data_IF_355699578550
#
_entry.id   IF_355699578550
#
_cell.length_a   1.000
_cell.length_b   1.000
_cell.length_c   1.000
_cell.angle_alpha   90.00
_cell.angle_beta   90.00
_cell.angle_gamma   90.00
#
_symmetry.space_group_name_H-M   'P 1'
#
loop_
_entity.id
_entity.type
_entity.pdbx_description
1 polymer ?
#
# COMPACT_ATOMS: atom_id res chain seq x y z
N UNK A 1 15.18 9.89 -9.47
CA UNK A 1 14.13 10.97 -9.16
C UNK A 1 13.44 10.74 -8.41
N UNK A 2 13.34 10.61 -6.81
CA UNK A 2 12.25 10.14 -6.04
C UNK A 2 11.28 11.54 -5.97
N UNK A 3 10.27 11.11 -7.11
CA UNK A 3 8.80 12.33 -6.94
C UNK A 3 8.50 12.23 -5.57
N UNK A 4 8.66 13.56 -4.60
CA UNK A 4 7.85 13.28 -3.40
C UNK A 4 6.61 13.37 -3.09
N UNK A 5 6.15 11.89 -3.25
CA UNK A 5 4.74 11.38 -3.34
C UNK A 5 3.92 11.90 -1.86
N UNK A 6 4.52 12.38 -0.93
CA UNK A 6 4.21 13.14 0.13
C UNK A 6 3.46 14.34 -0.19
N UNK A 7 4.03 14.68 -0.68
CA UNK A 7 3.57 16.68 -0.99
C UNK A 7 2.39 16.90 -2.01
N UNK A 8 2.16 15.22 -2.70
CA UNK A 8 0.51 15.27 -3.25
C UNK A 8 -0.52 15.12 -2.34
N UNK A 9 -0.09 14.99 -1.13
CA UNK A 9 -1.57 14.62 -0.22
C UNK A 9 -1.85 16.03 0.30
N UNK A 10 -3.02 16.50 0.86
CA UNK A 10 -3.88 16.96 2.02
C UNK A 10 -3.20 16.60 3.60
N UNK A 11 -3.17 17.01 4.56
CA UNK A 11 -3.07 16.61 5.83
C UNK A 11 -3.46 15.44 6.11
N UNK A 12 -4.49 15.39 6.45
CA UNK A 12 -4.88 14.07 6.93
C UNK A 12 -5.14 12.87 5.66
N UNK A 13 -4.76 13.11 4.46
CA UNK A 13 -3.64 11.89 3.54
C UNK A 13 -2.46 11.21 4.52
N UNK A 14 -1.82 12.66 4.29
CA UNK A 14 -0.33 12.62 4.93
C UNK A 14 -0.09 11.81 6.07
N UNK A 15 -1.10 12.55 7.39
CA UNK A 15 -1.00 11.99 8.83
C UNK A 15 -1.07 10.29 8.35
N UNK A 16 -2.34 10.03 8.06
CA UNK A 16 -2.38 8.28 7.74
C UNK A 16 -1.39 7.19 7.09
N UNK A 17 -0.79 8.64 6.08
CA UNK A 17 0.39 7.66 5.38
C UNK A 17 1.78 7.71 6.30
N UNK A 18 2.41 8.78 6.74
CA UNK A 18 3.26 8.89 7.91
C UNK A 18 3.24 8.00 8.95
N UNK A 19 1.42 8.10 9.67
CA UNK A 19 1.43 7.32 10.89
C UNK A 19 1.88 5.67 10.98
N UNK A 20 2.99 5.40 11.98
CA UNK A 20 3.61 3.90 12.33
C UNK A 20 3.72 3.35 13.66
N UNK A 21 2.70 3.88 14.71
CA UNK A 21 3.12 3.92 16.01
C UNK A 21 1.93 2.58 16.83
N UNK A 22 1.48 2.03 15.09
CA UNK A 22 0.23 1.28 16.28
C UNK A 22 -0.86 0.95 15.19
N UNK A 23 -2.04 0.51 15.49
CA UNK A 23 -3.24 0.24 15.10
C UNK A 23 -3.53 1.55 14.51
N UNK A 24 -4.24 1.92 13.32
CA UNK A 24 -4.86 2.76 12.75
C UNK A 24 -6.17 2.72 11.88
N UNK A 25 -7.01 3.42 11.92
CA UNK A 25 -8.33 3.58 11.02
C UNK A 25 -8.53 4.50 10.28
N UNK A 26 -8.35 4.22 8.82
CA UNK A 26 -8.89 5.65 7.85
C UNK A 26 -10.23 5.56 7.59
N UNK A 27 -10.94 6.37 8.01
CA UNK A 27 -12.61 6.31 7.38
C UNK A 27 -12.57 7.48 6.24
N UNK A 28 -13.36 6.84 5.42
CA UNK A 28 -12.94 7.58 3.71
C UNK A 28 -13.94 7.66 3.16
N UNK A 29 -14.72 8.66 2.79
CA UNK A 29 -15.74 8.93 1.23
C UNK A 29 -15.25 8.61 -0.15
N UNK A 30 -16.29 8.36 -0.99
CA UNK A 30 -16.23 8.19 -1.98
C UNK A 30 -14.84 8.91 -2.79
N UNK A 31 -14.12 9.49 -3.51
CA UNK A 31 -13.40 10.02 -4.29
C UNK A 31 -12.29 10.58 -3.61
N UNK A 32 -11.91 10.16 -2.10
CA UNK A 32 -11.20 10.82 -1.02
C UNK A 32 -9.32 10.33 -1.15
N UNK A 33 -9.68 9.74 -2.34
CA UNK A 33 -8.20 9.01 -2.28
C UNK A 33 -7.84 8.00 -1.60
N UNK A 34 -8.22 7.02 -1.19
CA UNK A 34 -8.65 5.86 0.12
C UNK A 34 -7.34 5.05 -0.70
N UNK A 35 -6.99 4.90 -1.96
CA UNK A 35 -6.28 3.73 -2.44
C UNK A 35 -4.86 4.29 -2.86
N UNK A 36 -4.71 5.97 -3.27
CA UNK A 36 -3.81 6.67 -2.93
C UNK A 36 -3.02 6.38 -1.51
N UNK A 37 -3.52 7.05 -0.52
CA UNK A 37 -3.29 6.51 0.48
C UNK A 37 -3.04 5.45 1.14
N UNK A 38 -3.50 4.56 0.65
CA UNK A 38 -3.01 3.22 0.98
C UNK A 38 -1.13 2.22 -0.36
N UNK A 39 -2.00 3.20 -0.97
CA UNK A 39 0.00 2.53 -1.66
C UNK A 39 0.97 3.71 -1.31
N UNK A 40 0.70 4.95 -0.88
CA UNK A 40 1.57 5.82 -0.25
C UNK A 40 2.21 5.30 0.81
N UNK A 41 1.45 4.76 1.39
CA UNK A 41 2.15 3.99 3.11
C UNK A 41 2.41 3.05 2.29
N UNK A 42 2.27 1.88 1.76
CA UNK A 42 3.17 0.78 1.19
C UNK A 42 4.56 1.33 1.02
N UNK A 43 4.79 2.48 -0.11
CA UNK A 43 5.88 3.22 -0.48
C UNK A 43 6.78 3.73 0.72
N UNK A 44 6.27 4.67 1.45
CA UNK A 44 6.82 5.08 3.17
C UNK A 44 7.40 3.97 4.09
N UNK A 45 6.84 2.88 3.94
CA UNK A 45 7.06 1.63 4.67
C UNK A 45 8.58 0.91 3.97
N UNK A 46 8.39 1.50 2.68
CA UNK A 46 9.70 0.48 2.06
C UNK A 46 10.74 1.13 1.97
N UNK A 47 10.53 2.76 1.89
CA UNK A 47 11.37 3.90 2.18
C UNK A 47 12.13 4.18 3.53
N UNK A 48 11.54 3.55 4.83
CA UNK A 48 11.84 3.52 5.82
C UNK A 48 12.23 2.13 6.40
N UNK A 49 12.75 1.50 5.40
CA UNK A 49 13.32 0.27 5.29
C UNK A 49 13.03 -1.03 5.58
N UNK A 50 11.26 -1.02 5.68
CA UNK A 50 10.62 -2.31 5.92
C UNK A 50 11.01 -3.51 4.59
N UNK A 51 11.24 -4.42 5.07
CA UNK A 51 11.15 -5.47 4.01
C UNK A 51 9.64 -6.01 3.19
N UNK A 52 9.85 -5.81 2.11
CA UNK A 52 8.30 -6.01 1.07
C UNK A 52 8.09 -7.26 1.59
N UNK A 53 8.28 -8.16 1.99
CA UNK A 53 7.84 -9.64 2.50
C UNK A 53 7.69 -9.08 3.10
N UNK A 54 7.59 -8.11 4.54
CA UNK A 54 7.09 -8.35 5.95
C UNK A 54 5.74 -6.88 5.82
N UNK A 55 5.53 -7.22 4.52
CA UNK A 55 4.35 -6.00 4.09
C UNK A 55 3.26 -7.04 3.51
N UNK A 56 1.64 -7.34 4.11
CA UNK A 56 0.63 -7.85 3.69
C UNK A 56 -0.28 -6.25 3.72
N UNK A 57 -0.61 -6.38 1.84
CA UNK A 57 -1.59 -5.88 1.46
C UNK A 57 -2.59 -6.37 1.03
N UNK A 58 -3.97 -6.74 1.88
CA UNK A 58 -5.40 -7.46 1.24
C UNK A 58 -6.11 -6.70 0.54
N UNK A 59 -6.85 -7.00 -0.20
CA UNK A 59 -8.17 -6.22 -0.95
C UNK A 59 -9.07 -7.58 -1.51
N UNK A 60 -10.21 -6.97 -1.57
CA UNK A 60 -11.98 -7.44 -1.91
C UNK A 60 -11.41 -8.61 -3.19
N UNK A 61 -11.25 -7.77 -4.13
CA UNK A 61 -10.81 -7.98 -5.45
C UNK A 61 -9.56 -8.46 -6.15
N UNK A 62 -9.58 -8.96 -7.16
CA UNK A 62 -8.47 -9.43 -7.82
C UNK A 62 -7.98 -8.10 -9.05
N UNK A 63 -8.93 -7.18 -9.59
CA UNK A 63 -8.87 -5.95 -9.76
C UNK A 63 -8.17 -4.84 -9.08
N UNK A 64 -9.03 -4.86 -7.51
CA UNK A 64 -7.93 -3.84 -6.51
C UNK A 64 -6.85 -4.18 -6.23
N UNK A 65 -6.08 -5.34 -5.96
CA UNK A 65 -5.10 -6.14 -6.05
C UNK A 65 -4.27 -5.44 -7.12
N UNK A 66 -4.23 -5.79 -8.35
CA UNK A 66 -3.76 -6.03 -9.53
C UNK A 66 -3.29 -4.32 -9.51
N UNK A 67 -4.40 -3.50 -9.51
CA UNK A 67 -4.10 -2.19 -9.63
C UNK A 67 -3.43 -1.43 -8.41
N UNK A 68 -3.13 -1.80 -6.92
CA UNK A 68 -2.64 -1.17 -5.89
C UNK A 68 -1.17 -1.74 -6.50
N UNK A 69 -1.01 -3.18 -7.00
CA UNK A 69 0.32 -3.50 -6.95
C UNK A 69 1.08 -2.48 -8.06
N UNK A 70 0.32 -2.80 -9.42
CA UNK A 70 1.30 -1.06 -10.45
C UNK A 70 1.07 -0.12 -10.02
N UNK A 71 0.40 0.36 -8.98
CA UNK A 71 0.57 1.48 -8.44
C UNK A 71 1.64 1.91 -7.55
N UNK A 72 1.76 1.13 -6.76
CA UNK A 72 3.03 0.71 -5.98
C UNK A 72 4.20 0.80 -6.87
N UNK A 73 4.47 -0.20 -8.03
CA UNK A 73 5.39 -0.64 -8.79
C UNK A 73 5.60 0.87 -9.53
N UNK A 74 4.83 2.04 -9.78
CA UNK A 74 5.39 2.86 -10.23
C UNK A 74 6.21 4.24 -9.19
N UNK A 75 5.38 3.96 -7.93
CA UNK A 75 6.23 4.44 -6.81
C UNK A 75 7.94 4.51 -6.40
N UNK A 76 7.48 3.18 -6.28
CA UNK A 76 8.99 2.44 -5.84
C UNK A 76 9.77 2.24 -6.79
N UNK A 77 9.18 0.64 -7.27
CA UNK A 77 10.29 -0.18 -8.52
C UNK A 77 9.07 -1.40 -8.47
N UNK A 78 9.37 -2.08 -9.68
CA UNK A 78 8.55 -3.26 -10.38
C UNK A 78 8.86 -4.08 -9.18
N UNK A 79 10.81 -4.39 -8.87
CA UNK A 79 10.89 -4.92 -7.80
C UNK A 79 11.04 -5.50 -6.78
N UNK A 80 10.28 -4.38 -6.18
CA UNK A 80 10.27 -3.89 -4.72
C UNK A 80 8.20 -4.63 -4.69
N UNK A 81 7.40 -4.08 -5.30
CA UNK A 81 6.40 -4.69 -5.49
C UNK A 81 5.82 -6.14 -5.69
N UNK A 82 6.85 -6.47 -6.69
CA UNK A 82 6.96 -8.19 -6.92
C UNK A 82 7.13 -8.52 -5.61
N UNK A 83 7.98 -8.26 -4.57
CA UNK A 83 8.11 -8.86 -3.53
C UNK A 83 7.47 -9.10 -2.54
N UNK A 84 6.16 -7.96 -2.47
CA UNK A 84 5.08 -7.56 -1.21
C UNK A 84 4.11 -8.80 -1.23
N UNK A 85 4.13 -9.23 0.04
CA UNK A 85 2.89 -10.51 -0.02
C UNK A 85 1.62 -9.13 -0.40
N UNK A 86 1.13 -9.52 -1.30
CA UNK A 86 -0.46 -9.11 -1.43
C UNK A 86 -1.09 -9.23 -2.83
N UNK A 87 -2.48 -9.54 -2.39
CA UNK A 87 -3.46 -10.29 -3.10
C UNK A 87 -4.49 -9.71 -2.33
N UNK A 88 -5.71 -11.09 -2.64
CA UNK A 88 -7.01 -10.66 -2.22
C UNK A 88 -7.03 -11.66 -0.59
N UNK A 89 -8.34 -11.43 0.35
CA UNK A 89 -8.21 -12.51 1.64
C UNK A 89 -8.39 -14.04 0.69
N UNK A 90 -8.75 -14.32 -0.16
CA UNK A 90 -8.63 -15.83 -0.97
C UNK A 90 -7.42 -16.08 -1.07
N UNK A 91 -6.92 -15.23 -1.93
CA UNK A 91 -6.16 -15.83 -2.66
C UNK A 91 -4.49 -16.05 -1.52
N UNK A 92 -4.78 -14.99 -0.52
CA UNK A 92 -3.50 -15.34 0.37
C UNK A 92 -3.89 -16.06 1.13
N UNK A 93 -4.59 -15.89 1.52
CA UNK A 93 -5.33 -17.54 2.68
C UNK A 93 -5.26 -18.74 2.22
N UNK A 94 -5.54 -19.05 0.55
CA UNK A 94 -5.45 -20.26 0.06
C UNK A 94 -3.64 -20.31 0.03
N UNK A 95 -3.00 -19.05 -0.28
CA UNK A 95 -1.32 -19.30 -0.52
C UNK A 95 -0.81 -19.70 1.15
N UNK A 96 -1.34 -19.45 2.27
CA UNK A 96 -1.20 -20.06 3.51
C UNK A 96 -1.17 -21.62 4.06
N UNK A 97 -2.51 -21.84 3.29
CA UNK A 97 -2.90 -23.35 3.67
C UNK A 97 -2.49 -24.48 2.65
N UNK A 98 -1.52 -24.11 1.83
CA UNK A 98 -1.16 -24.69 0.60
C UNK A 98 0.39 -24.93 0.40
#
# INVERSE_FOLDING_TARGET
MSTNYIEELNESQREAVIYNDGPSLVIAGAGSGKTRVLTYKIAYLLENGYAPWNILALTFTNKAAREMKERIARTVSEKRAHALFMGTFHSVFSRILR
#
